data_IF_731546499219
#
_entry.id   IF_731546499219
#
_cell.length_a   1.000
_cell.length_b   1.000
_cell.length_c   1.000
_cell.angle_alpha   90.00
_cell.angle_beta   90.00
_cell.angle_gamma   90.00
#
_symmetry.space_group_name_H-M   'P 1'
#
loop_
_entity.id
_entity.type
_entity.pdbx_description
1 polymer ?
#
# COMPACT_ATOMS: atom_id res chain seq x y z
N UNK A 1 15.89 5.87 23.61
CA UNK A 1 16.58 5.30 22.58
C UNK A 1 17.49 4.49 22.74
N UNK A 2 17.01 3.13 22.04
CA UNK A 2 17.88 2.11 21.75
C UNK A 2 18.06 1.97 20.33
N UNK A 3 19.68 1.43 19.79
CA UNK A 3 19.52 1.15 18.31
C UNK A 3 19.82 -0.56 18.20
N UNK A 4 19.10 -0.93 17.23
CA UNK A 4 18.87 -2.55 17.39
C UNK A 4 19.77 -3.00 16.28
N UNK A 5 21.01 -3.38 17.04
CA UNK A 5 22.68 -3.58 16.34
C UNK A 5 22.17 -5.58 15.99
N UNK A 6 22.89 -5.76 14.29
CA UNK A 6 22.65 -6.92 14.33
C UNK A 6 23.96 -7.50 14.25
N UNK A 7 24.79 -8.17 14.13
CA UNK A 7 26.72 -8.44 13.89
C UNK A 7 25.89 -8.99 12.21
N UNK A 8 27.28 -8.63 11.15
CA UNK A 8 27.49 -8.89 9.89
C UNK A 8 27.16 -10.41 9.70
N UNK A 9 27.76 -10.88 10.56
CA UNK A 9 27.61 -12.37 10.27
C UNK A 9 26.56 -13.17 10.54
N UNK A 10 25.56 -12.07 11.76
CA UNK A 10 23.95 -12.68 12.16
C UNK A 10 22.49 -11.93 10.84
N UNK A 11 23.32 -11.41 10.16
CA UNK A 11 22.71 -10.57 9.07
C UNK A 11 23.02 -11.27 7.40
N UNK A 12 23.95 -12.05 7.24
CA UNK A 12 24.35 -12.47 6.12
C UNK A 12 23.94 -13.73 6.62
N UNK A 13 23.89 -14.41 7.27
CA UNK A 13 22.88 -15.93 7.67
C UNK A 13 21.62 -15.70 7.83
N UNK A 14 21.11 -14.76 7.71
CA UNK A 14 19.42 -14.43 7.23
C UNK A 14 19.32 -13.81 5.90
N UNK A 15 19.75 -13.59 5.39
CA UNK A 15 19.92 -13.09 4.03
C UNK A 15 20.58 -13.91 2.81
N UNK A 16 21.46 -14.72 3.38
CA UNK A 16 22.42 -15.61 2.18
C UNK A 16 21.52 -17.53 2.44
N UNK A 17 21.12 -17.17 3.87
CA UNK A 17 21.05 -18.79 4.68
C UNK A 17 22.58 -19.53 4.58
N UNK A 18 22.32 -20.82 5.50
CA UNK A 18 23.39 -21.62 5.05
C UNK A 18 22.86 -23.14 4.42
N UNK A 19 21.80 -22.66 3.25
CA UNK A 19 21.51 -23.52 2.61
C UNK A 19 22.12 -24.05 1.33
N UNK A 20 22.48 -24.86 1.07
CA UNK A 20 23.45 -24.65 -0.33
C UNK A 20 22.59 -24.41 -1.30
N UNK A 21 21.47 -24.76 -1.53
CA UNK A 21 20.82 -24.53 -2.88
C UNK A 21 20.60 -22.58 -3.06
N UNK A 22 20.30 -22.38 -1.54
CA UNK A 22 20.01 -20.48 -1.32
C UNK A 22 21.26 -20.22 -1.59
N UNK A 23 22.45 -20.35 -0.91
CA UNK A 23 23.96 -19.42 -1.13
C UNK A 23 24.15 -19.96 -2.59
N UNK A 24 23.90 -21.22 -3.45
CA UNK A 24 23.98 -20.88 -5.05
C UNK A 24 23.29 -20.37 -5.72
N UNK A 25 22.36 -19.94 -5.38
CA UNK A 25 21.33 -18.61 -6.09
C UNK A 25 21.79 -17.42 -5.70
N UNK A 26 22.42 -17.12 -4.48
CA UNK A 26 22.88 -15.97 -4.39
C UNK A 26 24.26 -15.47 -5.05
N UNK A 27 25.32 -17.05 -5.47
CA UNK A 27 26.36 -16.82 -6.31
C UNK A 27 26.13 -16.55 -7.49
N UNK A 28 24.68 -16.88 -7.98
CA UNK A 28 24.63 -16.61 -9.70
C UNK A 28 24.14 -15.09 -9.72
N UNK A 29 24.00 -14.43 -8.67
CA UNK A 29 23.78 -12.46 -8.72
C UNK A 29 24.83 -12.38 -9.49
N UNK A 30 24.60 -11.09 -10.40
CA UNK A 30 25.44 -10.33 -10.87
C UNK A 30 26.62 -9.67 -9.60
N UNK A 31 27.02 -9.01 -10.50
CA UNK A 31 28.50 -8.24 -9.15
C UNK A 31 27.70 -6.87 -8.87
N UNK A 32 26.71 -6.57 -9.37
CA UNK A 32 25.86 -5.07 -9.11
C UNK A 32 24.84 -5.38 -7.98
N UNK A 33 24.42 -6.25 -8.37
CA UNK A 33 22.95 -7.35 -7.44
C UNK A 33 23.88 -7.87 -6.37
N UNK A 34 25.06 -8.26 -6.04
CA UNK A 34 25.60 -8.85 -5.17
C UNK A 34 25.95 -7.26 -4.25
N UNK A 35 26.96 -6.25 -4.79
CA UNK A 35 27.21 -4.89 -4.21
C UNK A 35 25.73 -4.32 -3.58
N UNK A 36 24.87 -4.66 -4.32
CA UNK A 36 23.44 -3.90 -3.66
C UNK A 36 22.51 -4.88 -2.43
N UNK A 37 23.30 -6.16 -2.27
CA UNK A 37 22.73 -6.91 -1.30
C UNK A 37 23.67 -6.69 0.14
N UNK A 38 25.15 -6.80 -0.35
CA UNK A 38 26.05 -6.14 0.43
C UNK A 38 26.15 -4.92 1.47
N UNK A 39 25.04 -4.09 1.10
CA UNK A 39 24.87 -2.61 1.47
C UNK A 39 24.26 -2.88 3.19
N UNK A 40 23.35 -4.07 2.86
CA UNK A 40 22.57 -4.35 4.22
C UNK A 40 23.56 -5.15 5.25
N UNK A 41 24.95 -4.93 5.12
CA UNK A 41 26.12 -5.80 6.14
C UNK A 41 26.37 -4.52 6.83
N UNK A 42 26.50 -3.59 5.91
CA UNK A 42 27.25 -2.32 6.42
C UNK A 42 26.12 -1.04 7.45
N UNK A 43 26.49 -1.00 8.93
CA UNK A 43 26.07 -0.03 9.51
C UNK A 43 25.46 1.62 8.88
N UNK A 44 26.99 1.85 8.00
CA UNK A 44 26.98 3.23 7.73
C UNK A 44 25.98 3.11 6.39
N UNK A 45 25.05 2.16 5.95
CA UNK A 45 24.04 2.50 4.63
C UNK A 45 23.22 3.15 4.60
N UNK A 46 23.44 3.88 3.96
CA UNK A 46 21.88 4.81 3.85
C UNK A 46 20.63 4.38 3.03
N UNK A 47 20.72 3.29 2.76
CA UNK A 47 19.93 1.88 2.58
C UNK A 47 19.09 0.99 3.04
N UNK A 48 19.97 0.48 4.27
CA UNK A 48 19.67 -0.60 5.32
C UNK A 48 20.29 0.28 6.75
N UNK A 49 19.84 1.21 6.75
CA UNK A 49 20.20 2.00 8.24
C UNK A 49 19.44 0.79 9.56
N UNK A 50 20.46 1.29 10.93
CA UNK A 50 20.20 0.48 11.53
C UNK A 50 18.81 0.92 12.56
N UNK A 51 17.75 0.08 12.97
CA UNK A 51 16.63 0.10 13.78
C UNK A 51 16.60 1.09 14.70
N UNK A 52 15.97 1.69 14.99
CA UNK A 52 16.26 2.84 16.25
C UNK A 52 14.93 2.74 16.64
N UNK A 53 14.88 2.17 18.09
CA UNK A 53 13.40 1.94 19.25
C UNK A 53 13.38 2.85 19.74
N UNK A 54 12.41 4.22 19.90
CA UNK A 54 12.94 5.44 20.71
C UNK A 54 12.05 5.26 22.14
N UNK A 55 11.02 4.30 22.15
CA UNK A 55 10.09 3.91 23.47
C UNK A 55 9.77 2.53 23.42
N UNK A 56 8.93 2.45 24.22
CA UNK A 56 8.06 1.19 24.77
C UNK A 56 7.25 0.88 24.11
N UNK A 57 6.04 2.12 23.38
CA UNK A 57 5.25 2.03 22.61
C UNK A 57 5.36 2.15 21.30
N UNK A 58 6.89 1.63 20.64
CA UNK A 58 7.23 1.22 19.75
C UNK A 58 6.58 -0.70 18.79
N UNK A 59 6.28 -0.12 17.57
CA UNK A 59 5.91 -1.60 17.15
C UNK A 59 6.70 -2.40 17.27
N UNK A 60 8.11 -2.89 17.04
CA UNK A 60 8.69 -3.66 17.32
C UNK A 60 8.72 -4.22 19.33
N UNK A 61 8.27 -3.71 19.33
CA UNK A 61 7.95 -3.48 21.58
C UNK A 61 6.75 -4.45 21.45
N UNK A 62 5.43 -3.21 21.41
CA UNK A 62 4.24 -3.44 21.16
C UNK A 62 3.29 -4.42 20.33
N UNK A 63 4.18 -4.87 19.36
CA UNK A 63 3.48 -6.08 18.97
C UNK A 63 4.38 -7.00 18.16
N UNK A 64 5.27 -7.80 18.93
CA UNK A 64 6.18 -8.65 18.53
C UNK A 64 5.83 -9.59 17.13
N UNK A 65 7.02 -9.37 16.49
CA UNK A 65 6.25 -10.22 15.18
C UNK A 65 7.41 -11.76 15.06
N UNK A 66 7.24 -12.65 14.67
CA UNK A 66 8.33 -13.92 14.53
C UNK A 66 9.22 -13.20 13.37
N UNK A 67 10.66 -13.02 14.06
CA UNK A 67 11.31 -12.71 12.42
C UNK A 67 11.18 -13.72 11.49
N UNK A 68 11.68 -13.61 10.33
CA UNK A 68 11.26 -13.73 9.41
C UNK A 68 13.32 -14.17 8.15
N UNK A 69 13.38 -14.80 8.14
CA UNK A 69 14.86 -15.16 7.55
C UNK A 69 15.01 -15.53 6.02
N UNK A 70 15.79 -15.41 5.03
CA UNK A 70 15.49 -15.42 3.64
C UNK A 70 15.54 -17.14 3.49
N UNK A 71 15.48 -17.86 4.20
CA UNK A 71 15.06 -19.56 4.19
C UNK A 71 13.68 -19.74 4.33
N UNK A 72 13.09 -19.22 5.35
CA UNK A 72 12.18 -19.58 6.12
C UNK A 72 10.46 -18.62 4.75
N UNK A 73 11.57 -17.51 4.43
CA UNK A 73 10.75 -16.85 3.20
C UNK A 73 10.74 -17.45 1.96
N UNK A 74 11.80 -18.19 1.72
CA UNK A 74 11.99 -19.07 0.25
C UNK A 74 11.23 -20.02 0.04
N UNK A 75 11.02 -20.84 1.35
CA UNK A 75 10.69 -22.48 1.70
C UNK A 75 9.28 -22.04 1.80
N UNK A 76 8.66 -20.85 2.33
CA UNK A 76 7.29 -21.16 2.72
C UNK A 76 6.55 -21.78 1.92
N UNK A 77 5.75 -22.45 1.59
CA UNK A 77 4.89 -23.33 0.98
C UNK A 77 3.71 -22.76 0.62
N UNK A 78 3.02 -21.83 1.33
CA UNK A 78 2.31 -20.58 1.23
C UNK A 78 3.08 -19.64 -0.13
N UNK A 79 4.39 -19.59 0.04
CA UNK A 79 5.22 -18.15 -1.11
C UNK A 79 4.36 -18.92 -2.44
N UNK A 80 4.16 -17.54 -3.45
CA UNK A 80 3.49 -17.30 -4.46
C UNK A 80 5.26 -16.70 -5.37
N UNK A 81 6.03 -16.83 -6.03
CA UNK A 81 7.01 -16.41 -7.18
C UNK A 81 6.60 -15.84 -8.51
N UNK A 82 6.85 -14.87 -8.97
CA UNK A 82 6.45 -14.57 -10.48
C UNK A 82 7.26 -15.89 -10.77
N UNK A 83 6.61 -16.67 -12.31
CA UNK A 83 6.79 -17.41 -13.14
C UNK A 83 6.71 -16.88 -14.54
N UNK A 84 7.69 -17.76 -14.98
CA UNK A 84 7.75 -17.57 -17.20
C UNK A 84 6.05 -17.40 -17.21
N UNK A 85 4.90 -18.32 -16.56
CA UNK A 85 3.42 -18.31 -17.06
C UNK A 85 2.57 -17.06 -16.32
N UNK A 86 3.51 -16.64 -14.81
CA UNK A 86 2.70 -16.01 -13.97
C UNK A 86 3.72 -14.73 -13.46
N UNK A 87 3.81 -13.90 -15.00
CA UNK A 87 4.85 -12.76 -14.63
C UNK A 87 3.71 -11.43 -14.68
N UNK A 88 2.39 -11.20 -14.62
CA UNK A 88 1.68 -9.94 -15.25
C UNK A 88 1.22 -9.39 -13.73
N UNK A 89 1.25 -8.11 -13.34
CA UNK A 89 0.76 -7.73 -12.64
C UNK A 89 -0.81 -7.07 -13.05
N UNK A 90 -1.85 -7.22 -13.06
CA UNK A 90 -3.17 -6.58 -13.62
C UNK A 90 -3.58 -5.48 -12.54
N UNK A 91 -4.00 -4.36 -13.28
CA UNK A 91 -4.45 -2.99 -12.42
C UNK A 91 -6.01 -3.01 -13.22
N UNK A 92 -6.91 -2.97 -12.38
CA UNK A 92 -8.39 -2.97 -12.43
C UNK A 92 -9.14 -1.74 -12.14
N UNK A 93 -9.10 -0.39 -13.03
CA UNK A 93 -9.69 0.18 -12.16
C UNK A 93 -11.15 0.06 -12.04
N UNK A 94 -11.81 0.15 -10.65
CA UNK A 94 -12.74 0.38 -10.35
C UNK A 94 -13.15 2.23 -10.09
N UNK A 95 -14.52 2.47 -10.80
CA UNK A 95 -15.02 3.41 -11.07
C UNK A 95 -13.65 4.63 -11.87
N UNK A 96 -14.22 5.52 -11.91
CA UNK A 96 -13.70 6.72 -12.62
C UNK A 96 -12.25 7.22 -11.46
N UNK A 97 -11.05 7.27 -12.20
CA UNK A 97 -9.77 7.23 -11.36
C UNK A 97 -10.02 8.83 -11.43
N UNK A 98 -10.39 9.85 -12.18
CA UNK A 98 -10.41 10.99 -12.19
C UNK A 98 -11.19 11.79 -13.03
N UNK A 99 -11.24 13.37 -12.83
CA UNK A 99 -12.27 14.31 -13.85
C UNK A 99 -12.30 14.57 -15.15
N UNK A 100 -10.94 14.13 -15.99
CA UNK A 100 -10.67 14.02 -17.34
C UNK A 100 -10.04 13.16 -17.50
N UNK A 101 -10.15 12.68 -19.35
CA UNK A 101 -9.36 11.20 -19.69
C UNK A 101 -7.81 12.26 -19.39
N UNK A 102 -7.45 13.14 -20.05
CA UNK A 102 -5.68 13.06 -20.35
C UNK A 102 -5.48 13.11 -18.63
N UNK A 103 -5.95 13.29 -17.82
CA UNK A 103 -5.21 13.44 -16.19
C UNK A 103 -5.02 12.00 -16.06
N UNK A 104 -5.93 11.08 -16.05
CA UNK A 104 -6.28 9.41 -16.37
C UNK A 104 -5.32 8.91 -17.16
N UNK A 105 -5.04 9.03 -17.55
CA UNK A 105 -4.12 8.29 -18.83
C UNK A 105 -2.62 9.10 -18.46
N UNK A 106 -2.23 10.14 -17.83
CA UNK A 106 -0.96 10.52 -17.63
C UNK A 106 -0.76 9.28 -16.25
N UNK A 107 -1.97 9.82 -14.87
CA UNK A 107 -1.91 8.82 -13.86
C UNK A 107 -1.23 7.57 -14.21
N UNK A 108 -2.02 6.80 -15.17
CA UNK A 108 -2.03 5.66 -15.87
C UNK A 108 -0.71 5.03 -15.93
N UNK A 109 0.14 6.21 -16.36
CA UNK A 109 1.34 5.85 -17.12
C UNK A 109 2.57 5.89 -16.08
N UNK A 110 2.36 7.05 -15.00
CA UNK A 110 2.95 7.28 -13.93
C UNK A 110 3.50 5.98 -12.91
N UNK A 111 1.53 5.31 -12.66
CA UNK A 111 1.29 4.17 -11.69
C UNK A 111 2.50 2.90 -12.32
N UNK A 112 1.89 2.61 -13.52
CA UNK A 112 2.35 1.77 -14.35
C UNK A 112 4.41 1.32 -14.24
N UNK A 113 4.82 2.66 -14.33
CA UNK A 113 6.49 3.34 -14.47
C UNK A 113 6.62 2.82 -12.68
N UNK A 114 6.02 3.15 -12.05
CA UNK A 114 6.16 3.12 -10.99
C UNK A 114 6.48 1.75 -9.87
N UNK A 115 5.06 0.75 -10.71
CA UNK A 115 4.88 -0.80 -10.16
C UNK A 115 6.23 -1.68 -11.04
N UNK A 116 6.24 -1.13 -12.31
CA UNK A 116 7.66 -1.73 -12.90
C UNK A 116 8.78 -1.34 -12.30
N UNK A 117 9.43 -0.41 -11.92
CA UNK A 117 10.30 -0.23 -11.46
C UNK A 117 10.41 -1.03 -10.20
N UNK A 118 9.25 -0.89 -9.24
CA UNK A 118 9.15 -1.47 -7.93
C UNK A 118 9.38 -2.93 -8.10
N UNK A 119 8.55 -3.70 -8.79
CA UNK A 119 8.46 -5.01 -9.13
C UNK A 119 9.42 -5.40 -10.17
N UNK A 120 10.48 -5.23 -10.19
CA UNK A 120 11.06 -5.86 -11.41
C UNK A 120 11.21 -6.70 -12.40
N UNK A 121 11.40 -6.67 -13.23
CA UNK A 121 11.15 -8.22 -13.92
C UNK A 121 9.98 -8.55 -13.98
N UNK A 122 8.78 -8.16 -13.93
CA UNK A 122 7.03 -8.23 -13.59
C UNK A 122 6.91 -7.12 -14.65
N UNK A 123 5.70 -7.30 -15.56
CA UNK A 123 5.02 -6.45 -16.67
C UNK A 123 3.92 -5.86 -15.76
N UNK A 124 3.50 -4.58 -15.85
CA UNK A 124 2.50 -3.96 -15.92
C UNK A 124 1.60 -4.24 -16.71
N UNK A 125 -0.08 -4.39 -16.79
CA UNK A 125 -1.00 -3.91 -17.24
C UNK A 125 -2.25 -3.48 -16.80
N UNK A 126 -3.24 -2.52 -17.38
CA UNK A 126 -4.05 -2.07 -17.30
C UNK A 126 -5.50 -2.72 -18.14
N UNK A 127 -6.40 -3.07 -17.21
CA UNK A 127 -7.37 -3.79 -17.39
C UNK A 127 -9.04 -2.61 -18.11
N UNK A 128 -9.61 -2.78 -18.70
CA UNK A 128 -10.96 -1.73 -19.29
C UNK A 128 -11.11 -1.12 -17.74
N UNK A 129 -11.96 0.47 -17.80
CA UNK A 129 -12.34 0.21 -16.18
C UNK A 129 -13.37 -0.09 -15.84
N UNK A 130 -14.11 -0.08 -14.86
CA UNK A 130 -15.44 -1.24 -14.52
C UNK A 130 -16.01 -0.13 -13.70
N UNK A 131 -17.09 -0.03 -13.99
CA UNK A 131 -18.28 0.65 -13.38
C UNK A 131 -18.28 0.13 -11.70
N UNK A 132 -18.76 1.12 -10.82
CA UNK A 132 -19.09 0.11 -9.35
C UNK A 132 -20.53 -0.83 -8.91
N UNK A 133 -21.18 -0.39 -10.22
CA UNK A 133 -22.40 -1.63 -10.42
C UNK A 133 -22.27 -2.85 -11.21
N UNK A 134 -20.84 -2.70 -11.62
CA UNK A 134 -20.70 -4.28 -12.46
C UNK A 134 -20.08 -4.88 -11.48
N UNK A 135 -19.43 -4.48 -10.12
CA UNK A 135 -18.76 -5.13 -9.30
C UNK A 135 -19.85 -5.65 -8.17
N UNK A 136 -20.81 -5.23 -8.18
CA UNK A 136 -22.14 -5.44 -7.06
C UNK A 136 -21.82 -5.51 -5.50
N UNK A 137 -20.74 -4.52 -5.32
CA UNK A 137 -20.50 -4.34 -4.20
C UNK A 137 -21.07 -3.91 -3.26
N UNK A 138 -21.05 -4.08 -1.99
CA UNK A 138 -22.43 -3.04 -0.80
C UNK A 138 -21.16 -1.91 0.00
N UNK A 139 -21.89 -0.65 -0.33
CA UNK A 139 -21.60 0.42 0.15
C UNK A 139 -22.13 1.09 0.86
N UNK A 140 -21.76 2.14 1.85
CA UNK A 140 -21.97 3.06 2.84
C UNK A 140 -21.94 4.41 2.33
N UNK A 141 -22.58 5.41 3.45
CA UNK A 141 -22.12 6.50 3.28
C UNK A 141 -21.50 6.45 4.90
N UNK A 142 -20.24 6.65 5.36
CA UNK A 142 -19.71 6.99 5.89
C UNK A 142 -20.30 7.83 7.59
N UNK A 143 -20.86 7.32 8.74
CA UNK A 143 -21.48 8.71 9.21
C UNK A 143 -20.38 9.41 9.90
N UNK A 144 -19.01 9.41 9.93
CA UNK A 144 -18.02 10.61 10.79
C UNK A 144 -17.73 11.13 8.86
N UNK A 145 -17.31 11.04 7.99
CA UNK A 145 -17.04 12.06 6.92
C UNK A 145 -18.13 12.52 6.09
N UNK A 146 -19.02 11.22 6.30
CA UNK A 146 -20.52 11.85 4.87
C UNK A 146 -19.91 11.30 3.34
N UNK A 147 -18.78 10.67 3.55
CA UNK A 147 -18.37 10.17 2.34
C UNK A 147 -18.74 8.57 2.09
N UNK A 148 -18.98 8.69 0.90
CA UNK A 148 -19.28 7.04 0.37
C UNK A 148 -18.00 5.83 0.78
N UNK A 149 -18.07 4.78 0.94
CA UNK A 149 -17.65 3.68 1.06
C UNK A 149 -17.79 2.37 0.17
N UNK A 150 -17.47 2.00 -0.41
CA UNK A 150 -17.19 0.49 -1.11
C UNK A 150 -16.30 -0.42 -0.22
N UNK A 151 -17.13 -2.04 -0.14
CA UNK A 151 -16.92 -3.21 0.71
C UNK A 151 -15.79 -3.90 0.12
N UNK A 152 -14.59 -3.80 0.53
CA UNK A 152 -13.23 -4.47 0.13
C UNK A 152 -13.42 -5.85 -0.23
N UNK A 153 -14.29 -6.30 0.96
CA UNK A 153 -13.89 -7.89 0.55
C UNK A 153 -14.44 -8.34 -0.89
N UNK A 154 -15.56 -7.45 -0.63
CA UNK A 154 -16.63 -7.86 -2.14
C UNK A 154 -16.02 -7.38 -3.52
N UNK A 155 -15.52 -6.89 -3.56
CA UNK A 155 -14.24 -6.01 -4.96
C UNK A 155 -13.00 -7.44 -4.79
N UNK A 156 -12.84 -7.67 -3.74
CA UNK A 156 -11.67 -9.20 -3.95
C UNK A 156 -12.29 -10.03 -4.37
N UNK A 157 -13.49 -10.09 -3.79
CA UNK A 157 -14.44 -11.30 -4.41
C UNK A 157 -14.81 -11.24 -6.64
N UNK A 158 -15.25 -9.93 -6.57
CA UNK A 158 -15.15 -9.69 -7.41
C UNK A 158 -13.72 -9.77 -8.75
N UNK A 159 -12.51 -9.21 -8.15
CA UNK A 159 -11.24 -9.32 -8.64
C UNK A 159 -11.00 -11.01 -8.70
N UNK A 160 -11.53 -11.70 -7.72
CA UNK A 160 -10.80 -13.12 -8.35
C UNK A 160 -11.50 -13.54 -9.37
N UNK A 161 -12.44 -13.55 -9.71
CA UNK A 161 -13.39 -13.94 -10.08
C UNK A 161 -13.43 -13.06 -12.37
N UNK A 162 -12.46 -11.89 -11.77
CA UNK A 162 -11.67 -11.20 -13.04
C UNK A 162 -10.40 -11.95 -13.32
N UNK A 163 -9.17 -11.91 -12.79
CA UNK A 163 -8.06 -12.41 -12.63
C UNK A 163 -7.74 -13.09 -14.06
N UNK A 164 -7.06 -12.33 -14.99
CA UNK A 164 -6.16 -13.43 -16.18
C UNK A 164 -5.57 -14.41 -15.44
N UNK A 165 -5.73 -15.27 -16.67
CA UNK A 165 -5.00 -16.87 -16.36
C UNK A 165 -3.67 -16.33 -16.48
N UNK A 166 -2.41 -15.61 -17.01
CA UNK A 166 -1.36 -15.08 -16.90
C UNK A 166 -1.20 -14.37 -16.01
N UNK A 167 -2.03 -13.89 -15.36
CA UNK A 167 -1.70 -12.91 -13.69
C UNK A 167 -0.99 -13.58 -12.60
N UNK A 168 0.14 -12.59 -12.56
CA UNK A 168 0.74 -12.90 -11.44
C UNK A 168 -0.38 -12.92 -9.77
N UNK A 169 -0.94 -11.42 -10.04
CA UNK A 169 -2.21 -10.96 -9.40
C UNK A 169 -3.01 -9.73 -10.23
N UNK A 170 -3.96 -9.87 -9.87
CA UNK A 170 -4.83 -8.31 -10.04
C UNK A 170 -5.16 -7.44 -8.68
N UNK A 171 -4.64 -6.34 -9.19
CA UNK A 171 -4.85 -5.09 -8.07
C UNK A 171 -6.04 -4.52 -8.75
N UNK A 172 -7.48 -4.30 -7.82
CA UNK A 172 -8.16 -3.03 -8.06
C UNK A 172 -7.59 -1.59 -7.59
N UNK A 173 -8.20 -0.68 -8.06
CA UNK A 173 -7.52 0.50 -7.80
C UNK A 173 -8.75 1.23 -7.77
N UNK A 174 -9.27 2.70 -6.84
CA UNK A 174 -10.41 3.20 -6.74
C UNK A 174 -10.16 4.69 -6.04
N UNK A 175 -10.83 5.43 -6.22
CA UNK A 175 -10.47 6.83 -5.90
C UNK A 175 -12.11 6.92 -5.11
N UNK A 176 -12.87 6.10 -4.44
CA UNK A 176 -13.89 5.87 -3.73
C UNK A 176 -12.80 5.10 -2.29
N UNK A 177 -13.71 5.85 -0.93
CA UNK A 177 -13.44 4.96 -0.06
C UNK A 177 -13.52 3.85 0.72
N UNK A 178 -12.46 2.86 1.42
CA UNK A 178 -12.22 1.89 1.81
C UNK A 178 -12.95 0.95 2.84
N UNK A 179 -13.91 0.12 3.24
CA UNK A 179 -14.59 -0.28 4.26
C UNK A 179 -14.06 -2.06 4.45
N UNK A 180 -13.73 -2.59 4.98
CA UNK A 180 -13.24 -4.27 5.45
C UNK A 180 -14.47 -5.17 5.52
N UNK A 181 -15.31 -4.27 6.71
CA UNK A 181 -16.41 -4.60 7.19
C UNK A 181 -17.55 -3.26 8.05
N UNK A 182 -18.38 -4.17 8.50
CA UNK A 182 -19.57 -2.98 8.94
C UNK A 182 -18.96 -2.67 10.42
N UNK A 183 -18.47 -3.16 11.21
CA UNK A 183 -18.18 -2.62 12.44
C UNK A 183 -16.39 -1.72 12.30
N UNK A 184 -15.97 -1.69 10.87
CA UNK A 184 -14.59 -0.79 10.99
C UNK A 184 -14.70 0.46 10.53
N UNK A 185 -13.71 1.15 10.69
CA UNK A 185 -14.03 2.73 9.81
C UNK A 185 -13.33 2.59 8.75
N UNK A 186 -12.38 2.38 8.21
CA UNK A 186 -12.12 2.45 6.76
C UNK A 186 -10.69 1.37 6.63
N UNK A 187 -10.52 0.97 5.35
CA UNK A 187 -9.04 0.82 5.26
C UNK A 187 -8.49 1.35 3.67
N UNK A 188 -7.38 1.78 4.03
CA UNK A 188 -6.76 2.20 2.44
C UNK A 188 -6.62 1.14 1.45
N UNK A 189 -6.31 -0.38 1.84
CA UNK A 189 -6.51 -1.39 0.87
C UNK A 189 -6.65 -2.55 1.37
N UNK A 190 -6.89 -3.56 0.85
CA UNK A 190 -7.05 -4.87 1.75
C UNK A 190 -6.60 -6.59 0.32
N UNK A 191 -6.24 -7.01 1.10
CA UNK A 191 -5.38 -8.32 0.08
C UNK A 191 -5.75 -9.51 0.19
N UNK A 192 -5.82 -10.69 -0.37
CA UNK A 192 -5.84 -12.17 -0.43
C UNK A 192 -4.16 -12.41 -1.04
N UNK A 193 -3.03 -12.81 -0.54
CA UNK A 193 -2.13 -13.40 -0.71
C UNK A 193 -1.86 -14.86 -1.77
N UNK A 194 -3.05 -15.43 -1.10
CA UNK A 194 -3.61 -16.81 -1.67
C UNK A 194 -4.10 -17.11 -2.42
N UNK A 195 -5.16 -15.76 -3.16
CA UNK A 195 -5.44 -15.39 -4.46
C UNK A 195 -5.22 -14.69 -5.38
N UNK A 196 -4.21 -13.99 -4.51
CA UNK A 196 -3.01 -12.88 -5.46
C UNK A 196 -4.33 -11.68 -6.19
N UNK A 197 -5.22 -11.06 -4.98
CA UNK A 197 -5.58 -10.42 -5.53
C UNK A 197 -5.93 -9.38 -4.57
N UNK A 198 -5.98 -7.75 -5.02
CA UNK A 198 -5.69 -7.17 -4.34
C UNK A 198 -6.36 -5.81 -3.99
N UNK A 199 -7.31 -4.79 -3.40
CA UNK A 199 -7.79 -3.40 -3.90
C UNK A 199 -6.95 -2.49 -3.20
N UNK A 200 -6.35 -1.28 -3.95
CA UNK A 200 -6.13 -0.22 -2.81
C UNK A 200 -7.00 1.26 -3.20
N UNK A 201 -7.35 2.18 -2.18
CA UNK A 201 -7.92 3.10 -2.54
C UNK A 201 -6.95 4.29 -2.07
N UNK A 202 -7.40 5.62 -3.35
CA UNK A 202 -6.64 6.21 -3.26
C UNK A 202 -7.60 7.78 -2.94
N UNK A 203 -8.66 7.46 -2.21
CA UNK A 203 -9.58 8.43 -1.83
C UNK A 203 -9.23 9.45 -0.69
N UNK A 204 -8.55 8.79 0.60
CA UNK A 204 -7.40 9.58 1.70
C UNK A 204 -6.73 10.19 1.56
N UNK A 205 -5.97 10.37 0.51
CA UNK A 205 -4.54 10.92 -0.12
C UNK A 205 -5.09 12.20 -0.60
N UNK A 206 -6.37 12.63 -1.01
CA UNK A 206 -6.58 14.08 -1.18
C UNK A 206 -6.73 15.05 -0.48
N UNK A 207 -6.18 16.03 -0.95
CA UNK A 207 -5.76 17.31 -0.25
C UNK A 207 -6.73 17.91 0.85
N UNK A 208 -8.12 17.49 0.32
CA UNK A 208 -9.41 17.94 1.61
C UNK A 208 -10.01 17.05 1.98
N UNK A 209 -9.52 15.92 2.06
CA UNK A 209 -10.62 14.35 2.47
C UNK A 209 -11.09 15.11 3.81
N UNK A 210 -9.94 15.25 4.64
CA UNK A 210 -10.42 15.79 6.24
C UNK A 210 -11.21 17.02 6.53
N UNK A 211 -11.40 17.97 5.24
CA UNK A 211 -11.87 18.87 5.16
C UNK A 211 -12.95 19.27 5.66
N UNK A 212 -13.86 20.22 6.61
CA UNK A 212 -14.80 20.53 6.33
C UNK A 212 -15.59 20.89 4.79
N UNK A 213 -14.70 21.30 4.15
CA UNK A 213 -14.80 21.85 2.74
C UNK A 213 -15.23 20.47 1.92
N UNK A 214 -14.88 19.19 2.43
CA UNK A 214 -14.38 18.27 0.91
C UNK A 214 -15.55 18.00 0.33
N UNK A 215 -15.34 18.07 -0.83
CA UNK A 215 -16.65 17.93 -1.94
C UNK A 215 -17.05 16.98 -2.10
N UNK A 216 -16.49 15.99 -1.63
CA UNK A 216 -16.86 13.96 -2.11
C UNK A 216 -18.11 13.66 -0.54
N UNK A 217 -18.51 14.68 0.17
CA UNK A 217 -19.47 14.72 1.02
C UNK A 217 -20.53 14.31 0.01
N UNK A 218 -21.39 13.15 0.38
CA UNK A 218 -22.90 12.95 0.09
C UNK A 218 -23.57 13.78 0.72
N UNK A 219 -23.86 14.92 -0.42
CA UNK A 219 -25.02 16.01 0.21
C UNK A 219 -26.53 15.25 0.33
N UNK A 220 -27.19 15.59 1.74
CA UNK A 220 -28.19 14.74 2.40
C UNK A 220 -29.46 14.73 1.06
N UNK A 221 -29.52 13.35 0.47
CA UNK A 221 -30.66 12.93 0.34
C UNK A 221 -30.67 11.80 -0.59
N UNK A 222 -31.12 11.00 -0.67
CA UNK A 222 -30.74 9.02 -1.23
C UNK A 222 -30.45 8.14 -0.58
N UNK A 223 -30.83 7.88 0.31
CA UNK A 223 -30.56 6.60 0.89
C UNK A 223 -32.08 5.77 -0.08
N UNK A 224 -31.71 5.24 -1.30
CA UNK A 224 -33.36 4.67 -2.25
C UNK A 224 -32.97 3.18 -1.60
N UNK A 225 -31.96 2.99 -1.44
CA UNK A 225 -31.54 1.22 -0.90
C UNK A 225 -30.31 0.85 -1.31
N UNK A 226 -29.47 -0.35 -0.50
CA UNK A 226 -28.26 -0.85 -0.49
C UNK A 226 -28.24 -1.41 -1.61
N UNK A 227 -29.27 -1.35 -2.88
CA UNK A 227 -28.70 -1.44 -4.07
C UNK A 227 -29.21 -0.38 -5.43
N UNK A 228 -28.86 1.03 -4.69
CA UNK A 228 -28.83 1.71 -5.78
C UNK A 228 -27.62 2.18 -6.35
N UNK A 229 -26.99 2.23 -6.97
CA UNK A 229 -25.78 2.50 -7.52
C UNK A 229 -25.88 3.97 -8.20
N UNK A 230 -26.89 4.42 -8.50
CA UNK A 230 -27.08 5.94 -8.49
C UNK A 230 -25.96 6.62 -8.36
N UNK A 231 -25.70 6.52 -6.86
CA UNK A 231 -25.34 7.44 -5.88
C UNK A 231 -23.97 7.58 -6.37
N UNK A 232 -23.42 6.38 -7.55
CA UNK A 232 -22.02 6.85 -7.62
C UNK A 232 -22.28 7.32 -9.40
N UNK A 233 -23.39 8.00 -9.70
CA UNK A 233 -22.80 8.52 -10.91
C UNK A 233 -22.36 10.28 -10.84
N UNK A 234 -22.42 10.84 -10.04
CA UNK A 234 -21.26 12.11 -10.01
C UNK A 234 -21.03 11.54 -8.77
N UNK A 235 -20.33 10.74 -8.27
CA UNK A 235 -19.31 10.44 -7.14
C UNK A 235 -18.04 11.73 -7.25
N UNK A 236 -17.51 12.45 -6.35
CA UNK A 236 -16.12 13.13 -6.17
C UNK A 236 -14.83 11.90 -6.34
N UNK A 237 -14.33 12.34 -7.51
CA UNK A 237 -13.05 11.84 -7.64
C UNK A 237 -12.11 12.96 -6.99
N UNK A 238 -10.88 12.39 -6.03
CA UNK A 238 -10.19 13.76 -6.16
C UNK A 238 -9.22 14.05 -7.41
N UNK A 239 -8.82 15.23 -6.53
CA UNK A 239 -7.62 15.52 -8.41
C UNK A 239 -6.85 14.85 -8.18
N UNK A 240 -6.58 14.30 -9.55
CA UNK A 240 -5.08 13.54 -9.54
C UNK A 240 -4.18 14.77 -10.51
N UNK A 241 -3.15 14.82 -9.21
CA UNK A 241 -2.61 15.84 -9.54
C UNK A 241 -1.08 14.81 -9.17
N UNK A 242 0.14 15.46 -9.49
CA UNK A 242 1.61 14.96 -9.16
C UNK A 242 1.73 14.66 -7.70
N UNK A 243 1.14 15.91 -7.00
CA UNK A 243 0.79 15.98 -5.74
C UNK A 243 0.41 14.44 -5.14
N UNK A 244 -0.85 14.02 -5.73
CA UNK A 244 -1.66 13.23 -5.19
C UNK A 244 -1.07 11.50 -5.09
N UNK A 245 -0.07 11.61 -6.30
CA UNK A 245 0.60 10.49 -6.34
C UNK A 245 1.97 10.42 -5.60
N UNK A 246 2.93 11.81 -5.45
CA UNK A 246 3.53 12.27 -4.00
C UNK A 246 3.04 12.25 -2.98
N UNK A 247 1.79 12.40 -2.74
CA UNK A 247 1.26 12.08 -1.47
C UNK A 247 0.35 10.63 -1.43
N UNK A 248 -0.16 9.44 -2.31
CA UNK A 248 0.47 8.50 -1.66
C UNK A 248 1.77 7.70 -1.49
N UNK A 249 2.84 8.49 -2.10
CA UNK A 249 4.28 8.10 -1.61
C UNK A 249 4.04 8.62 -0.62
N UNK A 250 3.58 9.98 0.04
CA UNK A 250 4.10 10.93 1.30
C UNK A 250 3.36 10.78 2.52
N UNK A 251 2.20 10.38 1.90
CA UNK A 251 1.11 9.79 3.33
C UNK A 251 1.42 8.52 3.55
N UNK A 252 2.27 7.77 2.98
CA UNK A 252 3.03 6.83 3.60
C UNK A 252 4.14 8.04 4.67
N UNK A 253 5.06 8.46 3.91
CA UNK A 253 5.72 9.60 4.91
C UNK A 253 5.20 10.73 5.96
N UNK A 254 3.91 11.14 5.71
CA UNK A 254 3.01 11.74 6.72
C UNK A 254 2.82 11.17 7.49
N UNK A 255 2.19 10.18 7.38
CA UNK A 255 1.51 9.46 8.32
C UNK A 255 2.96 8.99 9.20
N UNK A 256 3.96 8.67 8.26
CA UNK A 256 5.65 8.90 9.51
C UNK A 256 5.90 10.28 9.71
N UNK A 257 5.56 11.53 9.20
CA UNK A 257 6.17 12.70 9.73
C UNK A 257 4.99 13.50 10.46
N UNK A 258 4.03 12.75 10.97
CA UNK A 258 2.79 13.94 11.62
C UNK A 258 2.58 13.09 13.26
N UNK A 259 3.29 11.97 13.22
CA UNK A 259 3.53 11.15 14.38
C UNK A 259 4.78 11.46 15.24
N UNK A 260 6.14 12.06 14.24
CA UNK A 260 6.85 12.54 14.82
C UNK A 260 7.25 14.05 15.47
N UNK A 261 6.35 14.97 15.71
CA UNK A 261 6.50 16.55 15.62
C UNK A 261 5.17 16.58 16.20
N UNK A 262 4.48 15.63 17.51
CA UNK A 262 3.73 16.19 18.41
C UNK A 262 2.15 16.91 18.57
N UNK A 263 1.92 17.24 17.32
CA UNK A 263 0.79 18.15 16.65
C UNK A 263 -0.99 17.73 16.66
N UNK A 264 -0.90 17.05 17.66
CA UNK A 264 -2.32 16.35 17.67
C UNK A 264 -3.42 17.42 17.68
N UNK A 265 -3.94 18.10 16.67
CA UNK A 265 -4.92 19.10 16.87
C UNK A 265 -5.83 18.34 17.47
N UNK A 266 -6.72 18.75 18.91
CA UNK A 266 -7.32 18.71 19.86
C UNK A 266 -9.01 18.69 19.26
N UNK A 267 -8.81 17.15 19.05
CA UNK A 267 -10.71 16.72 19.58
C UNK A 267 -11.52 16.92 20.58
N UNK A 268 -12.71 17.27 21.23
CA UNK A 268 -12.94 17.86 22.20
C UNK A 268 -12.50 16.44 23.09
N UNK A 269 -12.56 16.93 24.33
CA UNK A 269 -12.12 15.73 25.78
C UNK A 269 -13.17 15.07 26.05
N UNK A 270 -14.23 14.12 25.86
CA UNK A 270 -14.54 13.20 26.55
C UNK A 270 -15.23 11.96 26.40
N UNK A 271 -14.23 11.10 26.61
CA UNK A 271 -14.68 9.72 27.13
C UNK A 271 -13.35 9.21 27.57
N UNK A 272 -13.73 8.66 28.86
CA UNK A 272 -12.51 8.70 29.75
C UNK A 272 -11.84 6.37 28.98
N UNK A 273 -10.59 6.38 28.45
CA UNK A 273 -10.52 4.99 27.56
C UNK A 273 -8.98 5.11 28.01
N UNK A 274 -7.93 4.20 29.39
CA UNK A 274 -7.13 4.46 29.73
C UNK A 274 -6.31 3.61 28.39
N UNK A 275 -5.76 4.02 27.31
CA UNK A 275 -4.48 3.57 26.32
C UNK A 275 -3.84 4.59 25.45
N UNK A 276 -2.97 5.49 25.97
CA UNK A 276 -2.33 6.46 25.19
C UNK A 276 -1.09 5.85 24.48
N UNK A 277 -1.41 4.50 23.63
CA UNK A 277 -0.15 4.32 23.34
C UNK A 277 0.38 4.74 21.71
N UNK A 278 1.66 5.70 22.55
CA UNK A 278 2.56 6.30 21.11
C UNK A 278 2.46 5.16 19.63
N UNK A 279 2.47 5.13 18.90
CA UNK A 279 2.55 3.92 17.76
C UNK A 279 3.54 4.05 16.96
N UNK A 280 4.51 3.58 16.13
CA UNK A 280 5.82 3.29 15.80
C UNK A 280 6.20 3.47 14.32
N UNK A 281 7.33 4.50 14.16
CA UNK A 281 6.78 5.46 13.31
C UNK A 281 8.27 5.06 12.14
N UNK A 282 9.20 4.81 12.94
CA UNK A 282 10.83 5.24 13.06
C UNK A 282 11.22 3.99 11.57
N UNK A 283 10.32 2.53 11.60
CA UNK A 283 10.58 1.72 10.84
C UNK A 283 10.46 2.12 9.06
N UNK A 284 10.08 2.98 8.96
CA UNK A 284 9.90 3.63 7.41
C UNK A 284 10.33 4.51 6.66
N UNK A 285 11.16 5.01 7.44
CA UNK A 285 12.57 5.98 6.81
C UNK A 285 13.14 5.42 5.74
N UNK A 286 13.37 4.00 6.08
CA UNK A 286 14.67 3.31 4.82
C UNK A 286 14.14 3.05 3.70
N UNK A 287 11.85 2.68 3.64
CA UNK A 287 11.44 2.80 1.62
C UNK A 287 11.45 3.91 1.65
N UNK A 288 11.79 5.57 2.21
CA UNK A 288 11.78 6.41 1.84
C UNK A 288 12.81 6.72 0.86
N UNK A 289 13.82 6.27 1.26
CA UNK A 289 14.91 6.17 0.18
C UNK A 289 15.16 5.62 -0.94
N UNK A 290 14.06 4.75 -0.71
CA UNK A 290 14.55 3.47 -1.94
C UNK A 290 13.73 4.39 -3.36
N UNK A 291 12.08 4.73 -2.64
CA UNK A 291 11.18 5.19 -3.58
C UNK A 291 12.18 6.50 -4.10
N UNK A 292 12.99 7.28 -3.34
CA UNK A 292 13.54 8.31 -4.28
C UNK A 292 14.54 7.99 -5.12
N UNK A 293 15.27 6.82 -4.44
CA UNK A 293 15.93 5.90 -6.04
C UNK A 293 15.41 5.69 -7.28
N UNK A 294 14.15 5.02 -6.93
CA UNK A 294 13.47 4.56 -8.11
C UNK A 294 13.20 5.66 -8.93
N UNK A 295 13.38 6.99 -8.15
CA UNK A 295 12.66 8.49 -8.94
C UNK A 295 13.79 8.76 -9.61
N UNK A 296 14.87 8.88 -9.03
CA UNK A 296 16.08 8.94 -9.50
C UNK A 296 16.45 8.19 -10.92
N UNK A 297 16.05 7.14 -11.01
CA UNK A 297 16.39 6.13 -12.08
C UNK A 297 15.42 6.31 -13.79
N UNK A 298 14.27 6.95 -12.84
CA UNK A 298 13.33 6.99 -14.14
C UNK A 298 13.47 8.81 -14.60
N UNK A 299 14.06 9.75 -14.24
CA UNK A 299 14.61 10.93 -14.63
C UNK A 299 16.20 11.07 -15.74
N UNK A 300 16.54 10.04 -15.68
CA UNK A 300 17.17 9.63 -16.84
C UNK A 300 16.68 9.38 -18.19
#
# INVERSE_FOLDING_TARGET
MQVLHRSEHTLKKALISKNPVLVSQYDKLDAGERRLMSEAFQPSSNLFGPIIVHSQSDWINSHPEVPQDFEQFFTDSHRKAPGPEKHIIYIQSIGSLGNNKVISEEYIKWLKGYCEAFFYGLTVKFLEPVSISETKCSFRVNEHTQNLQIHAGHILAFLKKKKPEDAFCIVGITMIDLYPRDSWNFVFGQASLTDGVGIFSFARYGKDFYSSRYEGKVKKHQQTSSSDYSIFDNYYSPEITSILLWRSCKALLRWIDDESNGSSGAAPVNSSDPANLKKPVEAFKDWREWLIKCIAILEK
#
